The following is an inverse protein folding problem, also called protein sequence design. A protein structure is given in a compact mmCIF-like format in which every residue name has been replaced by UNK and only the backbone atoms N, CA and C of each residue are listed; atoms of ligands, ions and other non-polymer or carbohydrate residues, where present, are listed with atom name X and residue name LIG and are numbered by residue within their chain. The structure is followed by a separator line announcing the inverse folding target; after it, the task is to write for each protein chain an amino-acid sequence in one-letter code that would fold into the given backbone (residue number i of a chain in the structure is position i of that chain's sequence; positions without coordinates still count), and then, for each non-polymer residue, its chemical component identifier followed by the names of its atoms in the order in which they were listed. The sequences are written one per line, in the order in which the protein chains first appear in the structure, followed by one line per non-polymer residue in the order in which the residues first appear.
data_IF_233680950995
#
_entry.id   IF_233680950995
#
_cell.length_a   1.000
_cell.length_b   1.000
_cell.length_c   1.000
_cell.angle_alpha   90.00
_cell.angle_beta   90.00
_cell.angle_gamma   90.00
#
_symmetry.space_group_name_H-M   'P 1'
#
loop_
_entity.id
_entity.type
_entity.pdbx_description
1 polymer ?
#
# COMPACT_ATOMS: atom_id res chain seq x y z
N UNK A 1 -1.67 26.07 -13.09
CA UNK A 1 -2.02 24.85 -13.89
C UNK A 1 -1.49 23.62 -14.29
N UNK A 2 -0.27 23.61 -14.47
CA UNK A 2 0.94 22.01 -14.51
C UNK A 2 0.81 21.59 -13.36
N UNK A 3 0.56 21.38 -12.32
CA UNK A 3 1.11 21.22 -10.63
C UNK A 3 0.66 19.49 -10.49
N UNK A 4 -0.65 19.38 -11.14
CA UNK A 4 -1.18 18.28 -10.97
C UNK A 4 -0.41 17.17 -11.85
N UNK A 5 0.14 17.75 -12.97
CA UNK A 5 0.73 16.46 -13.99
C UNK A 5 1.97 16.16 -14.35
N UNK A 6 2.88 16.81 -13.06
CA UNK A 6 4.09 16.08 -13.17
C UNK A 6 4.33 14.58 -12.38
N UNK A 7 3.62 13.99 -13.21
CA UNK A 7 3.76 12.72 -13.03
C UNK A 7 5.37 11.79 -12.82
N UNK A 8 5.54 10.72 -11.56
CA UNK A 8 6.74 10.42 -12.15
C UNK A 8 7.14 10.25 -13.55
N UNK A 9 8.07 10.12 -13.90
CA UNK A 9 8.96 9.74 -15.31
C UNK A 9 8.01 8.04 -15.83
N UNK A 10 7.40 8.06 -17.18
CA UNK A 10 6.79 7.14 -17.02
C UNK A 10 7.54 5.80 -17.12
N UNK A 11 8.82 5.44 -17.58
CA UNK A 11 9.37 4.13 -16.28
C UNK A 11 9.49 4.36 -15.23
N UNK A 12 9.40 5.38 -14.09
CA UNK A 12 9.34 5.28 -12.31
C UNK A 12 7.59 4.72 -12.26
N UNK A 13 6.90 5.15 -13.12
CA UNK A 13 5.53 4.81 -13.14
C UNK A 13 5.34 3.56 -13.54
N UNK A 14 5.61 3.00 -14.11
CA UNK A 14 6.10 0.99 -14.88
C UNK A 14 6.66 0.67 -13.89
N UNK A 15 7.74 1.04 -13.29
CA UNK A 15 8.54 0.26 -12.09
C UNK A 15 7.51 -0.09 -11.24
N UNK A 16 7.03 1.55 -10.49
CA UNK A 16 6.29 1.29 -9.60
C UNK A 16 5.05 0.56 -9.66
N UNK A 17 4.08 0.38 -10.40
CA UNK A 17 3.05 -0.32 -10.82
C UNK A 17 3.95 -1.60 -10.44
N UNK A 18 4.83 -2.44 -11.43
CA UNK A 18 5.04 -3.79 -11.10
C UNK A 18 5.84 -4.52 -9.91
N UNK A 19 6.78 -3.27 -9.34
CA UNK A 19 7.12 -3.71 -8.26
C UNK A 19 6.21 -3.60 -7.14
N UNK A 20 5.80 -2.24 -7.14
CA UNK A 20 4.77 -2.81 -5.88
C UNK A 20 3.16 -3.22 -6.05
N UNK A 21 2.75 -3.63 -6.89
CA UNK A 21 1.99 -4.50 -7.47
C UNK A 21 2.09 -5.67 -7.33
N UNK A 22 3.48 -6.45 -7.85
CA UNK A 22 4.16 -7.35 -8.36
C UNK A 22 4.43 -7.94 -6.29
N UNK A 23 4.95 -7.25 -5.72
CA UNK A 23 5.41 -7.41 -4.21
C UNK A 23 3.95 -8.49 -3.43
N UNK A 24 2.85 -7.22 -3.85
CA UNK A 24 2.10 -7.68 -3.04
C UNK A 24 1.16 -8.59 -3.56
N UNK A 25 1.23 -9.11 -4.98
CA UNK A 25 0.84 -10.24 -6.27
C UNK A 25 1.97 -11.46 -5.13
N UNK A 26 2.70 -11.18 -5.21
CA UNK A 26 3.47 -12.59 -4.20
C UNK A 26 3.52 -13.01 -3.50
N UNK A 27 3.43 -11.85 -2.60
CA UNK A 27 2.89 -12.48 -0.93
C UNK A 27 1.57 -12.82 -1.14
N UNK A 28 0.59 -12.20 -1.94
CA UNK A 28 -0.85 -12.86 -2.63
C UNK A 28 -0.50 -14.76 -2.62
N UNK A 29 0.01 -14.44 -3.72
CA UNK A 29 0.42 -16.08 -4.04
C UNK A 29 0.85 -16.87 -3.00
N UNK A 30 2.45 -16.32 -2.25
CA UNK A 30 2.93 -17.04 -1.37
C UNK A 30 1.54 -17.26 0.05
N UNK A 31 0.70 -16.32 0.46
CA UNK A 31 -0.29 -16.21 1.33
C UNK A 31 -1.26 -17.17 1.07
N UNK A 32 -1.75 -17.88 0.03
CA UNK A 32 -2.48 -19.11 -0.10
C UNK A 32 -4.20 -17.95 -0.32
N UNK A 33 -3.95 -16.85 -0.88
CA UNK A 33 -5.31 -15.70 -0.48
C UNK A 33 -5.33 -15.39 0.44
N UNK A 34 -4.80 -15.62 1.66
CA UNK A 34 -4.80 -14.31 2.90
C UNK A 34 -4.89 -12.54 2.52
N UNK A 35 -4.11 -12.57 1.70
CA UNK A 35 -4.12 -11.48 0.62
C UNK A 35 -5.42 -11.34 -0.13
N UNK A 36 -5.94 -9.93 0.17
CA UNK A 36 -7.23 -9.47 -0.90
C UNK A 36 -6.66 -9.50 -2.27
N UNK A 37 -7.52 -9.51 -3.30
CA UNK A 37 -6.70 -8.65 -4.68
C UNK A 37 -7.34 -7.77 -5.47
N UNK A 38 -7.93 -7.18 -4.04
CA UNK A 38 -8.33 -5.53 -4.27
C UNK A 38 -7.11 -4.93 -3.67
N UNK A 39 -6.55 -5.04 -2.60
CA UNK A 39 -5.00 -4.83 -2.11
C UNK A 39 -3.74 -4.79 -2.75
N UNK A 40 -3.53 -5.60 -3.73
CA UNK A 40 -3.02 -5.97 -4.83
C UNK A 40 -2.98 -4.50 -5.89
N UNK A 41 -4.13 -4.74 -6.48
CA UNK A 41 -4.84 -3.73 -7.68
C UNK A 41 -4.85 -1.83 -6.67
N UNK A 42 -4.75 -1.69 -5.77
CA UNK A 42 -4.95 -0.49 -5.14
C UNK A 42 -3.46 -0.14 -4.87
N UNK A 43 -2.40 -1.02 -4.43
CA UNK A 43 -0.73 -1.00 -4.08
C UNK A 43 -0.45 -0.79 -5.95
N UNK A 44 -1.23 -1.13 -7.31
CA UNK A 44 -0.50 -1.44 -8.07
C UNK A 44 -1.05 0.43 -8.50
N UNK A 45 -1.96 0.77 -7.84
CA UNK A 45 -2.54 2.14 -8.30
C UNK A 45 -1.48 3.43 -7.85
N UNK A 46 -1.33 3.19 -6.17
CA UNK A 46 -0.62 4.14 -5.78
C UNK A 46 0.94 3.69 -6.14
N UNK A 47 1.57 2.68 -6.85
CA UNK A 47 2.49 2.70 -7.05
C UNK A 47 3.14 3.35 -8.69
N UNK A 48 2.02 3.30 -9.63
CA UNK A 48 1.49 3.81 -10.58
C UNK A 48 1.32 5.41 -10.53
N UNK A 49 0.90 5.99 -9.24
CA UNK A 49 0.66 7.25 -9.24
C UNK A 49 2.03 8.16 -8.57
N UNK A 50 2.89 7.44 -7.27
CA UNK A 50 3.53 8.27 -6.19
C UNK A 50 5.23 7.57 -6.86
N UNK A 51 5.45 6.17 -7.92
CA UNK A 51 6.70 5.38 -8.69
C UNK A 51 6.77 5.14 -7.63
N UNK A 52 8.04 4.25 -7.77
CA UNK A 52 8.61 2.99 -7.14
C UNK A 52 9.23 3.40 -5.38
N UNK A 53 9.75 4.77 -5.73
CA UNK A 53 10.44 5.10 -4.46
C UNK A 53 9.53 5.64 -3.33
N UNK A 54 8.16 6.35 -3.54
CA UNK A 54 7.35 6.29 -2.71
C UNK A 54 6.31 5.51 -2.46
N UNK A 55 6.02 4.88 -3.50
CA UNK A 55 5.10 3.17 -3.29
C UNK A 55 5.69 2.43 -1.72
N UNK A 56 7.22 2.03 -2.16
CA UNK A 56 7.53 1.48 -0.74
C UNK A 56 7.37 1.66 0.27
N UNK A 57 7.34 2.89 0.48
CA UNK A 57 7.54 4.13 1.64
C UNK A 57 5.84 3.67 1.98
N UNK A 58 4.76 3.69 1.57
CA UNK A 58 3.03 3.97 1.68
C UNK A 58 3.16 2.48 2.01
N UNK A 59 3.61 1.83 1.10
CA UNK A 59 3.45 -0.26 1.72
C UNK A 59 4.27 -0.35 2.98
N UNK A 60 5.23 0.17 3.62
CA UNK A 60 6.12 -0.06 4.62
C UNK A 60 4.91 0.64 5.90
N UNK A 61 4.86 2.22 5.56
CA UNK A 61 3.81 2.66 6.57
C UNK A 61 2.62 2.03 6.94
N UNK A 62 1.98 1.72 5.60
CA UNK A 62 0.44 0.87 5.83
C UNK A 62 0.35 -0.41 6.36
N UNK A 63 1.58 -1.33 6.59
CA UNK A 63 2.17 -2.53 6.83
C UNK A 63 2.46 -2.07 8.50
N UNK A 64 3.46 -1.32 8.51
CA UNK A 64 3.24 -0.84 10.44
C UNK A 64 2.12 -0.59 10.59
N UNK A 65 1.37 0.22 10.18
CA UNK A 65 0.25 0.92 11.05
C UNK A 65 -0.57 -0.28 11.06
N UNK A 66 -0.98 -0.94 10.50
CA UNK A 66 -2.02 -2.19 10.42
C UNK A 66 -1.67 -3.14 10.87
N UNK A 67 -0.20 -3.37 11.14
CA UNK A 67 0.26 -4.51 12.23
C UNK A 67 0.24 -3.52 13.70
N UNK A 68 0.43 -2.36 14.10
CA UNK A 68 0.18 -2.25 15.55
C UNK A 68 -1.24 -2.24 15.61
N UNK A 69 -2.12 -1.72 14.64
CA UNK A 69 -3.71 -1.80 14.95
C UNK A 69 -4.38 -3.07 15.19
N UNK A 70 -3.70 -4.20 14.42
CA UNK A 70 -3.77 -5.71 14.92
C UNK A 70 -3.53 -5.92 16.17
N UNK A 71 -2.61 -5.63 16.64
CA UNK A 71 -1.56 -5.98 17.85
C UNK A 71 -2.32 -5.13 18.98
N UNK A 72 -3.21 -3.94 18.91
CA UNK A 72 -3.45 -2.95 19.69
C UNK A 72 -5.09 -4.37 19.85
N UNK A 73 -5.86 -4.52 18.58
CA UNK A 73 -7.10 -5.17 18.58
C UNK A 73 -6.98 -7.08 19.75
N UNK A 74 -5.74 -7.46 19.38
CA UNK A 74 -5.26 -8.59 19.75
C UNK A 74 -4.76 -8.17 21.28
N UNK A 75 -4.43 -7.29 21.89
CA UNK A 75 -4.44 -7.18 23.42
C UNK A 75 -5.58 -6.67 23.82
N UNK A 76 -6.60 -5.96 23.31
CA UNK A 76 -8.00 -5.60 23.21
C UNK A 76 -8.61 -6.83 23.57
N UNK A 77 -7.95 -8.28 23.33
CA UNK A 77 -8.78 -9.11 23.18
C UNK A 77 -10.20 -9.65 22.45
N UNK A 78 -10.20 -8.73 21.60
CA UNK A 78 -11.61 -8.47 20.57
C UNK A 78 -11.70 -9.31 19.74
N UNK A 79 -10.41 -9.74 19.12
CA UNK A 79 -10.00 -10.44 17.52
C UNK A 79 -8.84 -11.88 17.68
N UNK A 80 -9.32 -12.84 17.37
CA UNK A 80 -8.67 -14.22 17.13
C UNK A 80 -7.60 -14.01 16.33
N UNK A 81 -6.23 -14.77 16.55
CA UNK A 81 -4.99 -15.01 15.90
C UNK A 81 -5.55 -15.54 13.97
N UNK A 82 -6.78 -15.34 14.02
CA UNK A 82 -6.90 -15.82 12.57
C UNK A 82 -8.22 -14.82 12.19
N UNK A 83 -8.20 -13.84 12.69
CA UNK A 83 -9.24 -12.60 11.81
C UNK A 83 -8.34 -11.84 11.16
N UNK A 84 -9.13 -11.50 9.65
CA UNK A 84 -8.51 -11.27 8.69
C UNK A 84 -7.30 -9.85 9.01
N UNK A 85 -5.87 -9.69 9.13
CA UNK A 85 -5.98 -7.84 9.22
C UNK A 85 -6.81 -6.97 8.22
N UNK A 86 -7.41 -5.48 8.43
CA UNK A 86 -7.99 -5.20 7.80
C UNK A 86 -7.03 -4.02 6.68
N UNK A 87 -6.57 -4.91 5.70
CA UNK A 87 -5.19 -4.45 4.87
C UNK A 87 -5.63 -3.13 4.05
N UNK A 88 -6.76 -3.30 3.34
CA UNK A 88 -7.32 -2.22 2.40
C UNK A 88 -7.71 -0.86 3.08
N UNK A 89 -8.27 -0.68 4.29
CA UNK A 89 -8.26 0.69 4.88
C UNK A 89 -7.34 1.69 5.18
N UNK A 90 -6.20 0.68 5.79
CA UNK A 90 -4.69 1.61 6.20
C UNK A 90 -4.14 2.08 4.56
N UNK A 91 -4.33 0.64 3.95
CA UNK A 91 -3.60 1.62 2.38
C UNK A 91 -4.30 2.23 2.03
N UNK A 92 -5.71 2.16 1.82
CA UNK A 92 -6.11 3.53 0.86
C UNK A 92 -5.87 4.85 1.89
N UNK A 93 -6.04 4.72 3.24
CA UNK A 93 -5.06 6.33 4.05
C UNK A 93 -4.16 6.61 3.78
N UNK A 94 -3.37 6.07 4.07
CA UNK A 94 -1.65 5.73 3.63
C UNK A 94 -1.58 6.21 1.81
N UNK A 95 -2.32 6.12 1.17
CA UNK A 95 -2.19 6.18 -0.09
C UNK A 95 -2.60 7.47 0.01
N UNK A 96 -3.74 8.22 -0.06
CA UNK A 96 -4.39 9.12 0.25
C UNK A 96 -3.49 10.35 0.95
N UNK A 97 -3.26 9.68 2.28
CA UNK A 97 -1.89 10.40 3.04
C UNK A 97 -0.42 10.90 2.35
N UNK A 98 -0.07 10.06 1.43
CA UNK A 98 1.27 10.37 0.63
C UNK A 98 1.09 11.02 -1.17
N UNK A 99 -0.02 10.91 -1.23
CA UNK A 99 -0.80 12.32 -2.41
C UNK A 99 -0.65 13.88 -1.85
N UNK A 100 -1.42 13.59 -0.30
CA UNK A 100 -0.95 15.02 -0.01
C UNK A 100 0.63 15.43 0.71
N UNK A 101 0.97 14.36 1.08
CA UNK A 101 2.20 14.62 1.81
C UNK A 101 3.76 14.92 0.84
N UNK A 102 3.58 14.75 -0.57
CA UNK A 102 4.56 14.38 -1.54
C UNK A 102 5.14 15.32 -1.47
N UNK A 103 6.97 15.96 -1.52
CA UNK A 103 7.26 17.33 -1.23
C UNK A 103 7.50 17.47 -3.20
N UNK A 104 7.37 18.54 -3.51
CA UNK A 104 7.15 18.85 -4.72
C UNK A 104 8.17 18.60 -5.34
N UNK A 105 8.72 17.57 -6.18
CA UNK A 105 10.24 17.26 -6.76
C UNK A 105 10.07 17.62 -8.59
#
# INVERSE_FOLDING_TARGET
ASAFLGGPRFSDALLGMALCGGVLLTLAIISRGSIGGGDVKLMAMIGALLGWRWGFGVLAAAQISAALLALGLFLAGQKGRKDALPFGPFLAGFGLLAMFGKPMQ
#
